data_IF_589863331821
#
_entry.id   IF_589863331821
#
_cell.length_a   1.000
_cell.length_b   1.000
_cell.length_c   1.000
_cell.angle_alpha   90.00
_cell.angle_beta   90.00
_cell.angle_gamma   90.00
#
_symmetry.space_group_name_H-M   'P 1'
#
loop_
_entity.id
_entity.type
_entity.pdbx_description
1 polymer ?
#
# COMPACT_ATOMS: atom_id res chain seq x y z
N UNK A 1 -14.84 13.38 0.77
CA UNK A 1 -14.85 12.22 0.13
C UNK A 1 -12.89 11.52 -0.02
N UNK A 2 -12.51 10.52 0.81
CA UNK A 2 -11.85 9.52 1.25
C UNK A 2 -11.08 9.16 0.01
N UNK A 3 -10.29 9.38 -0.89
CA UNK A 3 -9.19 8.18 -2.14
C UNK A 3 -9.38 7.22 -1.39
N UNK A 4 -8.52 7.04 0.16
CA UNK A 4 -8.68 5.35 0.79
C UNK A 4 -9.83 4.92 0.68
N UNK A 5 -10.75 5.67 0.91
CA UNK A 5 -12.15 4.94 0.88
C UNK A 5 -12.54 4.63 -0.77
N UNK A 6 -12.36 5.36 -1.59
CA UNK A 6 -12.58 4.69 -3.17
C UNK A 6 -11.68 3.85 -3.62
N UNK A 7 -10.16 3.72 -3.33
CA UNK A 7 -9.73 2.67 -3.34
C UNK A 7 -9.89 1.53 -2.67
N UNK A 8 -10.20 1.25 -1.42
CA UNK A 8 -11.07 0.26 -1.02
C UNK A 8 -11.91 -0.22 -1.84
N UNK A 9 -12.91 0.65 -2.16
CA UNK A 9 -14.08 0.23 -3.00
C UNK A 9 -13.62 -0.41 -4.85
N UNK A 10 -12.69 0.34 -5.22
CA UNK A 10 -12.43 -0.17 -6.38
C UNK A 10 -11.49 -1.71 -6.02
N UNK A 11 -10.83 -1.87 -4.75
CA UNK A 11 -9.97 -2.89 -4.93
C UNK A 11 -10.75 -4.12 -4.21
N UNK A 12 -11.99 -3.86 -3.73
CA UNK A 12 -13.36 -5.01 -3.28
C UNK A 12 -14.40 -4.93 -4.44
N UNK A 13 -14.55 -4.51 -5.69
CA UNK A 13 -14.75 -4.62 -6.73
C UNK A 13 -14.05 -5.53 -7.53
N UNK A 14 -12.11 -4.97 -7.98
CA UNK A 14 -12.03 -5.94 -8.35
C UNK A 14 -11.52 -7.50 -7.73
N UNK A 15 -11.64 -7.65 -6.52
CA UNK A 15 -10.87 -8.94 -5.85
C UNK A 15 -12.58 -9.76 -5.86
N UNK A 16 -13.96 -8.94 -5.80
CA UNK A 16 -15.20 -9.81 -6.06
C UNK A 16 -15.31 -10.38 -7.86
N UNK A 17 -14.51 -9.62 -8.75
CA UNK A 17 -14.58 -9.95 -9.88
C UNK A 17 -13.77 -11.02 -10.14
N UNK A 18 -12.67 -11.87 -9.03
CA UNK A 18 -11.60 -12.41 -8.60
C UNK A 18 -10.10 -12.67 -10.10
N UNK A 19 -10.49 -11.24 -9.99
CA UNK A 19 -8.91 -10.50 -10.45
C UNK A 19 -7.69 -10.86 -9.48
N UNK A 20 -6.52 -11.36 -10.25
CA UNK A 20 -5.38 -11.36 -9.04
C UNK A 20 -4.53 -10.41 -8.94
N UNK A 21 -4.26 -10.64 -7.42
CA UNK A 21 -3.50 -9.71 -6.66
C UNK A 21 -2.48 -8.34 -7.56
N UNK A 22 -1.94 -9.16 -8.44
CA UNK A 22 -1.41 -8.07 -9.60
C UNK A 22 -2.24 -6.43 -9.99
N UNK A 23 -3.25 -7.19 -10.11
CA UNK A 23 -4.41 -6.83 -10.94
C UNK A 23 -5.09 -5.61 -9.93
N UNK A 24 -5.55 -6.06 -8.65
CA UNK A 24 -6.28 -5.62 -7.49
C UNK A 24 -4.99 -4.04 -6.91
N UNK A 25 -3.87 -4.49 -7.15
CA UNK A 25 -2.73 -3.78 -6.33
C UNK A 25 -2.61 -2.40 -7.49
N UNK A 26 -2.66 -2.50 -8.53
CA UNK A 26 -2.71 -1.49 -10.20
C UNK A 26 -3.97 -0.94 -9.86
N UNK A 27 -4.99 -1.45 -9.94
CA UNK A 27 -6.11 -1.09 -9.74
C UNK A 27 -6.68 -0.02 -8.46
N UNK A 28 -6.30 -0.28 -7.32
CA UNK A 28 -6.46 -0.02 -5.94
C UNK A 28 -5.43 1.57 -6.22
N UNK A 29 -4.22 1.60 -6.43
CA UNK A 29 -3.04 2.43 -6.58
C UNK A 29 -3.59 3.69 -7.43
N UNK A 30 -3.89 3.36 -8.96
CA UNK A 30 -4.65 4.25 -10.28
C UNK A 30 -5.95 4.89 -9.44
N UNK A 31 -6.74 3.86 -8.61
CA UNK A 31 -7.63 4.95 -8.12
C UNK A 31 -7.19 6.00 -7.25
N UNK A 32 -6.53 6.21 -6.43
CA UNK A 32 -5.86 7.31 -5.68
C UNK A 32 -5.47 8.62 -6.45
N UNK A 33 -5.11 8.06 -7.73
CA UNK A 33 -4.08 8.80 -8.87
C UNK A 33 -5.37 9.55 -9.24
N UNK A 34 -6.39 8.98 -9.58
CA UNK A 34 -7.83 9.18 -10.62
C UNK A 34 -8.35 10.58 -9.61
N UNK A 35 -8.10 10.62 -8.45
CA UNK A 35 -8.75 11.63 -6.94
C UNK A 35 -7.78 12.65 -6.98
N UNK A 36 -6.59 12.53 -8.19
CA UNK A 36 -5.90 13.62 -7.47
C UNK A 36 -4.80 13.70 -6.21
N UNK A 37 -5.34 12.78 -5.33
CA UNK A 37 -4.19 12.01 -4.37
C UNK A 37 -2.97 11.44 -4.72
N UNK A 38 -1.55 11.43 -4.43
CA UNK A 38 -0.72 10.94 -4.26
C UNK A 38 -0.80 9.18 -3.87
N UNK A 39 -0.16 8.63 -4.88
CA UNK A 39 -0.28 7.67 -4.41
C UNK A 39 0.20 6.90 -3.04
N UNK A 40 -0.12 5.55 -2.76
CA UNK A 40 0.40 5.62 -1.20
C UNK A 40 2.11 5.35 -1.02
N UNK A 41 2.32 5.99 -0.39
CA UNK A 41 4.42 6.29 -0.78
C UNK A 41 4.82 4.53 -0.04
N UNK A 42 4.20 4.10 0.87
CA UNK A 42 3.83 3.04 1.08
C UNK A 42 3.60 1.73 -0.34
N UNK A 43 3.91 0.53 -0.48
CA UNK A 43 3.79 0.24 -1.51
C UNK A 43 3.87 0.49 -2.84
N UNK A 44 5.11 1.48 -3.34
CA UNK A 44 5.59 1.88 -4.37
C UNK A 44 6.01 1.05 -4.86
N UNK A 45 7.30 0.70 -4.51
CA UNK A 45 7.99 -1.38 -5.23
C UNK A 45 6.97 -2.05 -5.33
N UNK A 46 5.96 -2.72 -4.76
CA UNK A 46 4.56 -3.36 -4.95
C UNK A 46 4.00 -3.06 -5.69
N UNK A 47 3.72 -1.66 -5.81
CA UNK A 47 3.45 -1.47 -7.41
C UNK A 47 3.49 -1.43 -8.20
N UNK A 48 4.68 -1.31 -8.18
CA UNK A 48 5.76 -1.32 -9.55
C UNK A 48 5.79 -2.85 -9.84
N UNK A 49 6.09 -3.66 -8.96
CA UNK A 49 6.05 -5.67 -9.24
C UNK A 49 5.33 -5.51 -9.83
N UNK A 50 4.06 -5.48 -9.76
CA UNK A 50 2.46 -5.60 -9.93
C UNK A 50 1.80 -4.92 -11.57
N UNK A 51 2.58 -3.95 -11.55
CA UNK A 51 2.63 -3.27 -12.77
C UNK A 51 3.37 -3.93 -13.72
N UNK A 52 4.60 -4.76 -13.44
CA UNK A 52 5.57 -5.36 -14.55
C UNK A 52 4.61 -6.58 -14.74
N UNK A 53 4.49 -7.22 -13.71
CA UNK A 53 3.43 -8.37 -14.10
C UNK A 53 2.36 -8.22 -14.65
N UNK A 54 1.52 -7.43 -15.15
CA UNK A 54 0.39 -6.81 -15.29
C UNK A 54 0.42 -6.66 -17.37
N UNK A 55 1.51 -6.00 -17.16
CA UNK A 55 2.21 -5.74 -18.18
C UNK A 55 1.20 -3.90 -18.83
N UNK A 56 2.07 -3.54 -19.85
CA UNK A 56 1.39 -2.38 -20.45
C UNK A 56 0.13 -2.88 -20.49
N UNK A 57 -0.76 -3.14 -21.68
CA UNK A 57 -2.14 -3.66 -21.73
C UNK A 57 -3.06 -3.60 -20.62
N UNK A 58 -2.23 -4.26 -19.76
CA UNK A 58 -2.79 -4.89 -18.41
C UNK A 58 -3.57 -3.12 -17.57
N UNK A 59 -2.02 -2.53 -18.11
CA UNK A 59 -2.94 -1.17 -17.02
C UNK A 59 -3.29 -0.04 -18.31
N UNK A 60 -3.11 -0.55 -19.12
CA UNK A 60 -4.22 0.52 -20.30
C UNK A 60 -5.58 0.09 -20.30
N UNK A 61 -5.63 -1.23 -19.37
CA UNK A 61 -7.18 -1.79 -19.59
C UNK A 61 -7.78 -1.47 -18.08
N UNK A 62 -6.92 -1.37 -17.03
CA UNK A 62 -6.92 -0.83 -15.56
C UNK A 62 -7.49 0.93 -15.68
N UNK A 63 -6.47 1.41 -16.17
CA UNK A 63 -6.94 3.22 -16.67
C UNK A 63 -8.22 3.26 -17.69
N UNK A 64 -8.60 2.46 -18.04
CA UNK A 64 -9.29 2.63 -19.55
C UNK A 64 -10.97 2.40 -18.38
N UNK A 65 -10.91 1.69 -17.70
CA UNK A 65 -11.69 0.88 -17.15
C UNK A 65 -12.48 1.82 -15.47
N UNK A 66 -10.82 2.59 -15.20
CA UNK A 66 -11.38 3.55 -13.86
C UNK A 66 -11.60 4.70 -14.37
N UNK A 67 -11.63 5.02 -15.66
CA UNK A 67 -12.15 6.83 -16.62
C UNK A 67 -13.54 6.55 -16.52
N UNK A 68 -13.79 5.20 -17.51
CA UNK A 68 -15.21 4.78 -17.78
C UNK A 68 -16.23 4.67 -16.38
N UNK A 69 -15.52 4.29 -15.53
CA UNK A 69 -16.14 4.24 -13.90
C UNK A 69 -16.32 5.30 -13.02
N UNK A 70 -15.86 6.52 -13.14
CA UNK A 70 -15.10 7.49 -12.11
C UNK A 70 -16.20 8.07 -11.27
N UNK A 71 -17.50 7.95 -11.97
CA UNK A 71 -18.74 8.71 -11.26
C UNK A 71 -18.98 7.42 -9.76
N UNK A 72 -19.34 6.12 -10.37
CA UNK A 72 -19.51 5.07 -9.32
C UNK A 72 -18.02 5.02 -8.37
N UNK A 73 -17.15 5.21 -8.88
CA UNK A 73 -15.43 5.42 -7.94
C UNK A 73 -15.96 6.34 -6.89
N UNK A 74 -16.43 7.20 -7.12
CA UNK A 74 -16.62 8.47 -6.63
C UNK A 74 -17.50 8.52 -5.71
N UNK A 75 -19.02 7.65 -6.13
CA UNK A 75 -20.24 7.71 -5.74
C UNK A 75 -19.87 6.32 -4.38
N UNK A 76 -18.97 5.33 -4.51
CA UNK A 76 -18.82 4.53 -3.99
C UNK A 76 -17.72 4.82 -2.55
N UNK A 77 -16.68 5.45 -2.74
CA UNK A 77 -15.87 6.53 -2.22
C UNK A 77 -16.42 7.10 -0.93
N UNK A 78 -17.44 8.18 -1.31
CA UNK A 78 -18.25 8.76 -0.48
C UNK A 78 -18.70 8.20 0.44
N UNK A 79 -19.75 7.57 -0.26
CA UNK A 79 -20.75 6.09 1.26
C UNK A 79 -19.76 5.75 2.12
N UNK A 80 -18.70 5.41 1.97
CA UNK A 80 -17.73 4.39 2.83
C UNK A 80 -16.85 5.25 3.54
N UNK A 81 -16.51 6.77 3.01
CA UNK A 81 -15.97 8.07 3.61
C UNK A 81 -16.81 8.20 5.10
N UNK A 82 -18.40 8.35 4.45
CA UNK A 82 -19.01 8.66 5.58
C UNK A 82 -19.38 7.60 6.81
N UNK A 83 -19.40 5.76 6.37
CA UNK A 83 -19.00 4.84 7.20
C UNK A 83 -17.50 5.25 8.43
N UNK A 84 -16.61 5.84 7.80
CA UNK A 84 -15.18 6.13 7.99
C UNK A 84 -15.32 7.61 9.26
N UNK A 85 -16.39 8.50 9.22
CA UNK A 85 -16.66 9.53 9.99
C UNK A 85 -17.46 8.93 11.21
N UNK A 86 -18.19 7.59 11.05
CA UNK A 86 -18.98 7.20 12.32
C UNK A 86 -17.60 6.13 13.58
N UNK A 87 -16.15 6.17 12.73
CA UNK A 87 -15.40 5.29 13.52
C UNK A 87 -15.09 6.26 14.54
N UNK A 88 -15.65 5.53 16.03
CA UNK A 88 -15.18 6.21 17.18
C UNK A 88 -13.68 6.24 17.45
N UNK A 89 -13.02 5.75 17.05
CA UNK A 89 -11.35 5.48 17.47
C UNK A 89 -10.25 5.21 15.67
N UNK A 90 -10.15 6.21 14.71
CA UNK A 90 -9.81 6.70 13.40
C UNK A 90 -8.40 6.04 13.80
N UNK A 91 -7.35 5.57 12.08
CA UNK A 91 -6.71 5.36 12.39
C UNK A 91 -5.95 6.21 12.27
N UNK A 92 -4.33 6.64 12.63
CA UNK A 92 -4.02 8.14 12.13
C UNK A 92 -3.50 7.55 10.92
N UNK A 93 -2.86 9.06 10.25
CA UNK A 93 -2.50 8.94 8.75
C UNK A 93 -1.35 8.15 9.12
N UNK A 94 -0.53 8.05 8.20
CA UNK A 94 0.62 7.32 8.03
C UNK A 94 1.40 8.38 7.82
N UNK A 95 3.01 8.57 9.01
CA UNK A 95 3.72 9.61 8.89
C UNK A 95 4.50 9.36 7.79
N UNK A 96 4.76 10.29 6.60
CA UNK A 96 5.75 10.22 5.24
C UNK A 96 7.06 9.18 5.79
N UNK A 97 7.76 9.57 6.88
CA UNK A 97 9.20 8.61 7.28
C UNK A 97 8.28 7.05 7.88
N UNK A 98 7.38 6.82 7.65
CA UNK A 98 6.84 5.47 8.19
C UNK A 98 6.29 4.55 7.00
N UNK A 99 6.07 5.25 5.74
CA UNK A 99 5.66 5.35 4.81
C UNK A 99 7.35 4.81 3.79
N UNK A 100 8.27 5.76 4.05
CA UNK A 100 9.32 5.76 3.54
C UNK A 100 10.25 4.18 3.96
N UNK A 101 10.11 3.97 5.15
CA UNK A 101 10.37 2.79 6.47
C UNK A 101 9.73 1.43 4.94
N UNK A 102 8.48 1.61 5.24
CA UNK A 102 7.79 1.00 4.35
C UNK A 102 8.41 0.09 2.90
N UNK A 103 8.61 1.65 2.23
CA UNK A 103 9.07 1.45 1.17
C UNK A 103 10.44 0.83 1.02
N UNK A 104 11.67 0.59 1.74
CA UNK A 104 12.68 0.24 2.18
C UNK A 104 12.74 -1.25 2.30
N UNK A 105 11.40 -1.49 3.34
CA UNK A 105 11.53 -2.97 3.51
C UNK A 105 11.05 -3.94 2.04
N UNK A 106 10.07 -3.07 1.20
CA UNK A 106 9.61 -3.79 -0.22
C UNK A 106 10.75 -3.90 -0.53
N UNK A 107 11.31 -3.35 -0.95
CA UNK A 107 12.59 -3.29 -1.76
C UNK A 107 13.53 -4.44 -1.30
N UNK A 108 13.58 -4.44 -0.29
CA UNK A 108 14.69 -5.68 0.47
C UNK A 108 13.81 -7.04 -0.02
N UNK A 109 12.64 -6.87 0.55
CA UNK A 109 11.79 -8.13 -0.21
C UNK A 109 11.97 -8.63 -1.54
N UNK A 110 11.69 -7.60 -2.41
CA UNK A 110 11.27 -7.74 -3.95
C UNK A 110 13.37 -8.09 -4.25
N UNK A 111 14.42 -7.46 -3.68
CA UNK A 111 15.62 -8.15 -4.24
C UNK A 111 15.72 -9.14 -3.41
N UNK A 112 15.26 -9.61 -2.68
CA UNK A 112 15.39 -10.83 -2.18
C UNK A 112 14.75 -12.20 -2.88
N UNK A 113 13.30 -11.61 -4.10
CA UNK A 113 12.79 -12.42 -5.17
C UNK A 113 11.48 -13.14 -4.34
N UNK A 114 11.14 -12.09 -3.12
CA UNK A 114 9.71 -12.80 -2.98
C UNK A 114 8.78 -12.38 -3.67
N UNK A 115 7.68 -13.00 -3.50
CA UNK A 115 6.26 -12.87 -4.10
C UNK A 115 5.74 -11.73 -3.33
N UNK A 116 5.03 -10.86 -5.15
CA UNK A 116 4.35 -9.57 -4.54
C UNK A 116 3.26 -9.45 -3.02
N UNK A 117 2.71 -10.82 -2.83
CA UNK A 117 2.03 -10.88 -1.28
C UNK A 117 3.18 -10.61 -0.39
N UNK A 118 4.23 -11.26 -0.44
CA UNK A 118 5.25 -11.16 0.65
C UNK A 118 5.91 -9.58 0.79
N UNK A 119 5.95 -9.11 -0.67
CA UNK A 119 6.29 -7.90 -0.56
C UNK A 119 5.71 -7.25 -0.23
N UNK A 120 4.37 -6.85 -0.14
CA UNK A 120 3.52 -6.16 0.39
C UNK A 120 3.43 -6.10 1.96
N UNK A 121 3.32 -7.56 2.55
CA UNK A 121 3.53 -7.50 3.87
C UNK A 121 4.52 -7.14 4.54
N UNK A 122 5.66 -7.16 3.71
CA UNK A 122 6.96 -6.60 4.40
C UNK A 122 6.77 -5.42 4.75
N UNK A 123 6.35 -4.29 3.63
CA UNK A 123 5.97 -3.00 3.71
C UNK A 123 4.92 -2.55 4.93
N UNK A 124 3.93 -3.30 4.66
CA UNK A 124 2.81 -3.25 5.95
C UNK A 124 3.66 -3.08 7.49
N UNK A 125 4.38 -4.45 7.43
CA UNK A 125 4.50 -4.72 9.06
C UNK A 125 5.86 -3.42 9.29
N UNK A 126 6.49 -3.35 8.56
CA UNK A 126 7.38 -2.28 8.47
C UNK A 126 6.84 -0.83 9.23
N UNK A 127 5.61 -0.36 8.54
CA UNK A 127 5.13 0.62 8.11
C UNK A 127 5.06 0.59 9.41
N UNK A 128 3.44 -0.22 9.86
CA UNK A 128 3.16 -0.37 10.86
C UNK A 128 3.32 -0.16 12.57
N UNK A 129 4.90 -0.67 12.51
CA UNK A 129 5.81 -1.15 13.52
C UNK A 129 6.83 0.64 13.64
N UNK A 130 6.82 1.20 12.83
CA UNK A 130 7.35 2.54 12.40
C UNK A 130 5.94 3.53 12.98
N UNK A 131 5.29 3.59 12.49
CA UNK A 131 3.96 4.14 13.32
C UNK A 131 3.34 3.71 14.57
N UNK A 132 3.65 2.72 15.04
CA UNK A 132 3.66 2.32 16.66
C UNK A 132 5.01 3.00 17.48
N UNK A 133 6.06 3.86 16.66
CA UNK A 133 6.93 4.40 17.68
C UNK A 133 6.54 5.89 17.55
N UNK A 134 6.13 6.32 16.44
CA UNK A 134 5.38 7.68 16.33
C UNK A 134 4.08 7.98 17.22
N UNK A 135 3.00 7.28 17.30
CA UNK A 135 1.87 7.17 17.93
C UNK A 135 1.61 6.82 19.20
N UNK A 136 2.91 5.66 19.20
CA UNK A 136 2.34 4.80 20.64
C UNK A 136 1.06 3.69 20.29
N UNK A 137 0.60 3.94 19.12
CA UNK A 137 -0.50 2.65 18.93
C UNK A 137 0.10 1.72 18.53
N UNK A 138 -0.24 0.45 18.65
CA UNK A 138 0.02 -0.84 17.63
C UNK A 138 -0.86 -1.25 17.08
N UNK A 139 -1.06 -1.06 15.66
CA UNK A 139 -2.19 -1.18 14.96
C UNK A 139 -2.37 -2.74 14.76
N UNK A 140 -2.78 -3.17 14.94
CA UNK A 140 -3.80 -4.57 15.07
C UNK A 140 -3.71 -4.97 13.46
N UNK A 141 -3.34 -6.47 12.49
CA UNK A 141 -3.59 -7.09 11.43
C UNK A 141 -4.65 -6.22 10.65
N UNK A 142 -5.94 -6.84 11.37
CA UNK A 142 -7.13 -6.15 11.37
C UNK A 142 -7.43 -4.70 10.67
N UNK A 143 -7.01 -3.83 11.88
CA UNK A 143 -7.09 -2.31 11.67
C UNK A 143 -6.00 -2.19 10.23
N UNK A 144 -5.05 -2.86 10.16
CA UNK A 144 -4.20 -2.05 8.97
C UNK A 144 -4.65 -2.35 8.01
N UNK A 145 -5.58 -4.26 8.25
CA UNK A 145 -5.82 -4.55 6.13
C UNK A 145 -7.63 -3.57 6.14
N UNK A 146 -8.02 -3.13 7.30
CA UNK A 146 -9.38 -2.57 6.90
C UNK A 146 -8.76 -0.71 6.45
N UNK A 147 -7.76 -0.32 6.66
CA UNK A 147 -7.26 0.87 6.08
C UNK A 147 -6.64 0.99 4.94
N UNK A 148 -5.81 -0.10 4.60
CA UNK A 148 -4.70 -0.39 3.39
C UNK A 148 -5.77 -1.38 2.36
N UNK A 149 -6.28 -0.74 1.32
CA UNK A 149 -7.13 -2.00 0.40
C UNK A 149 -5.57 -2.91 -0.19
N UNK A 150 -4.71 -2.45 -0.65
CA UNK A 150 -3.38 -2.92 -0.75
C UNK A 150 -3.03 -4.42 0.06
N UNK A 151 -3.24 -4.08 1.16
CA UNK A 151 -2.32 -4.73 2.32
C UNK A 151 -3.79 -5.94 2.48
N UNK A 152 -4.92 -5.59 2.67
CA UNK A 152 -6.35 -6.13 3.15
C UNK A 152 -6.42 -6.82 1.40
N UNK A 153 -6.18 -6.40 0.42
CA UNK A 153 -5.80 -7.32 -0.82
C UNK A 153 -5.01 -8.74 -0.77
N UNK A 154 -3.78 -8.09 -0.29
CA UNK A 154 -2.88 -9.16 -0.35
C UNK A 154 -3.29 -10.45 0.94
N UNK A 155 -3.67 -9.57 2.44
CA UNK A 155 -4.28 -11.08 3.35
C UNK A 155 -5.23 -11.83 2.57
N UNK A 156 -5.96 -11.08 1.59
CA UNK A 156 -6.88 -12.26 1.05
C UNK A 156 -6.85 -13.23 -0.10
N UNK A 157 -5.99 -12.53 -0.75
CA UNK A 157 -5.51 -12.93 -2.01
C UNK A 157 -4.22 -13.95 -1.64
N UNK A 158 -3.36 -13.95 -0.68
CA UNK A 158 -2.16 -14.82 -0.83
C UNK A 158 -2.31 -15.89 0.25
N UNK A 159 -2.87 -16.42 1.15
CA UNK A 159 -3.78 -16.99 1.89
C UNK A 159 -2.66 -17.49 2.38
N UNK A 160 -1.81 -16.97 3.09
CA UNK A 160 -0.23 -16.75 3.63
C UNK A 160 -0.81 -17.36 5.22
N UNK A 161 -0.05 -18.41 5.36
CA UNK A 161 -0.44 -19.46 6.74
C UNK A 161 0.06 -17.92 8.04
N UNK A 162 -0.81 -17.75 8.93
CA UNK A 162 -0.68 -17.25 9.83
C UNK A 162 0.97 -16.85 10.40
N UNK A 163 1.63 -18.21 10.60
CA UNK A 163 3.27 -18.78 10.68
C UNK A 163 4.22 -17.76 9.67
N UNK A 164 3.14 -17.72 8.41
CA UNK A 164 4.64 -16.85 7.46
C UNK A 164 4.26 -15.33 8.10
N UNK A 165 3.19 -14.98 8.00
CA UNK A 165 2.71 -13.33 8.37
C UNK A 165 3.33 -12.99 9.75
N UNK A 166 3.49 -14.24 10.89
CA UNK A 166 4.58 -13.90 11.85
C UNK A 166 6.04 -13.89 11.76
N UNK A 167 6.52 -14.84 10.73
CA UNK A 167 7.93 -14.77 9.94
C UNK A 167 8.21 -13.25 9.45
N UNK A 168 7.13 -13.03 8.87
CA UNK A 168 7.78 -11.80 8.26
C UNK A 168 7.60 -10.60 9.12
N UNK A 169 6.60 -10.68 9.70
CA UNK A 169 6.58 -9.36 11.25
C UNK A 169 7.68 -9.40 11.96
N UNK A 170 8.54 -10.40 12.72
CA UNK A 170 9.50 -11.03 12.75
C UNK A 170 10.71 -10.09 12.01
N UNK A 171 11.00 -10.80 11.03
CA UNK A 171 11.86 -10.65 10.33
C UNK A 171 12.06 -8.92 9.80
N UNK A 172 10.80 -8.38 9.91
CA UNK A 172 10.73 -7.60 9.87
C UNK A 172 11.43 -6.35 10.86
N UNK A 173 10.71 -6.72 11.83
CA UNK A 173 10.94 -5.81 13.17
C UNK A 173 12.94 -6.45 13.61
N UNK A 174 13.28 -7.37 13.57
CA UNK A 174 14.61 -7.47 13.64
C UNK A 174 15.74 -6.31 12.91
N UNK A 175 14.95 -6.30 11.46
CA UNK A 175 15.38 -4.84 10.75
C UNK A 175 15.46 -3.77 10.38
N UNK A 176 13.94 -3.30 10.90
CA UNK A 176 13.52 -1.98 11.19
C UNK A 176 14.72 -0.93 11.20
N UNK A 177 15.63 -0.73 11.79
CA UNK A 177 16.66 -0.12 11.87
C UNK A 177 17.45 0.20 10.77
N UNK A 178 17.41 -1.14 9.71
CA UNK A 178 18.53 -1.24 8.66
C UNK A 178 17.45 -0.44 7.61
N UNK A 179 16.12 -0.24 7.54
CA UNK A 179 15.26 -0.12 6.57
C UNK A 179 15.23 1.38 6.72
N UNK A 180 14.79 2.50 8.22
CA UNK A 180 15.01 3.76 8.83
C UNK A 180 16.09 3.86 8.36
N UNK A 181 17.57 3.41 8.13
CA UNK A 181 18.61 3.90 7.72
C UNK A 181 18.50 3.89 6.21
N UNK A 182 18.04 2.99 5.39
CA UNK A 182 18.07 2.84 3.82
C UNK A 182 16.96 4.33 3.50
N UNK A 183 15.60 4.35 4.18
CA UNK A 183 15.02 4.93 3.91
C UNK A 183 15.14 6.84 4.12
N UNK A 184 16.38 7.17 5.09
CA UNK A 184 17.12 8.26 4.96
C UNK A 184 17.87 8.86 3.89
N UNK A 185 18.73 7.76 3.69
CA UNK A 185 19.82 7.78 2.78
C UNK A 185 19.09 7.95 1.61
N UNK A 186 17.43 7.39 1.26
CA UNK A 186 17.26 7.48 -0.38
C UNK A 186 16.80 9.06 -0.83
N UNK A 187 16.31 9.04 0.55
CA UNK A 187 15.66 11.13 0.63
C UNK A 187 16.48 11.90 0.74
N UNK A 188 18.15 11.24 1.25
CA UNK A 188 19.26 12.50 0.72
C UNK A 188 20.03 12.85 -0.41
N UNK A 189 20.05 11.12 -1.06
CA UNK A 189 20.19 11.01 -2.46
C UNK A 189 19.64 11.73 -3.48
N UNK A 190 17.90 11.93 -3.22
CA UNK A 190 17.00 12.55 -4.63
C UNK A 190 17.04 13.92 -3.64
N UNK A 191 17.30 14.24 -2.64
CA UNK A 191 17.38 16.31 -2.69
C UNK A 191 19.05 16.38 -3.17
N UNK A 192 20.03 15.76 -2.89
CA UNK A 192 20.93 15.67 -3.50
C UNK A 192 21.12 15.98 -5.40
N UNK A 193 20.14 15.30 -5.82
CA UNK A 193 20.14 15.18 -7.46
C UNK A 193 19.32 16.82 -7.93
N UNK A 194 18.18 16.61 -6.97
CA UNK A 194 17.43 17.44 -7.14
C UNK A 194 18.52 19.34 -7.13
N UNK A 195 18.96 19.10 -6.66
CA UNK A 195 20.21 20.57 -6.34
C UNK A 195 21.20 20.37 -7.60
N UNK A 196 21.28 19.21 -7.78
CA UNK A 196 22.47 18.79 -9.00
C UNK A 196 22.06 19.44 -10.38
N UNK A 197 20.73 19.63 -10.58
CA UNK A 197 19.76 19.45 -11.77
C UNK A 197 19.54 20.61 -11.97
N UNK A 198 19.56 22.11 -10.78
CA UNK A 198 19.80 23.46 -10.94
C UNK A 198 20.77 24.31 -11.25
#
# INVERSE_FOLDING_TARGET
>A
MSARAAAAAVADHAIANEMPLPWVTVYAAEAYLLLGCEPPLAHGPAIAMARREIGVEGETQVLAWLADHRDWITAAGAALTALDDLETDPIPDTPREAALIGAAAERAALAAGAPLAEVIWHGTCATAQAQARFWGIEPGITRICGADPIAGAAARWAALPNARLIEIANAVHQRLREFAAAAEAAEADKAAAEEAGR
#
